data_IF_331384106045
#
_entry.id   IF_331384106045
#
_cell.length_a   1.000
_cell.length_b   1.000
_cell.length_c   1.000
_cell.angle_alpha   90.00
_cell.angle_beta   90.00
_cell.angle_gamma   90.00
#
_symmetry.space_group_name_H-M   'P 1'
#
loop_
_entity.id
_entity.type
_entity.pdbx_description
1 polymer ?
#
# COMPACT_ATOMS: atom_id res chain seq x y z
N UNK A 1 -19.10 -11.40 -29.33
CA UNK A 1 -18.16 -11.13 -27.99
C UNK A 1 -18.08 -9.66 -28.37
N UNK A 2 -18.35 -8.74 -27.28
CA UNK A 2 -17.71 -7.54 -26.75
C UNK A 2 -16.94 -7.04 -26.23
N UNK A 3 -16.08 -8.27 -26.05
CA UNK A 3 -15.02 -8.00 -25.33
C UNK A 3 -13.34 -7.59 -26.11
N UNK A 4 -13.44 -7.24 -27.13
CA UNK A 4 -12.57 -7.00 -27.72
C UNK A 4 -13.00 -5.68 -27.88
N UNK A 5 -14.19 -4.69 -27.39
CA UNK A 5 -14.65 -3.17 -27.21
C UNK A 5 -14.43 -2.64 -26.21
N UNK A 6 -14.10 -3.68 -25.07
CA UNK A 6 -14.49 -3.18 -23.54
C UNK A 6 -12.77 -2.96 -23.17
N UNK A 7 -12.55 -1.47 -22.84
CA UNK A 7 -11.84 -1.16 -22.00
C UNK A 7 -11.72 -1.31 -20.70
N UNK A 8 -12.41 -1.36 -19.60
CA UNK A 8 -12.53 -1.67 -18.47
C UNK A 8 -13.84 -1.79 -17.71
N UNK A 9 -14.23 -2.61 -17.47
CA UNK A 9 -15.39 -2.57 -16.22
C UNK A 9 -14.89 -2.67 -14.67
N UNK A 10 -15.67 -1.90 -14.20
CA UNK A 10 -15.58 -1.85 -12.70
C UNK A 10 -16.89 -2.13 -12.02
N UNK A 11 -16.94 -2.61 -10.82
CA UNK A 11 -17.79 -2.44 -9.49
C UNK A 11 -18.06 -1.44 -8.69
N UNK A 12 -18.62 -1.56 -8.11
CA UNK A 12 -19.13 -0.38 -6.88
C UNK A 12 -18.09 -0.27 -5.54
N UNK A 13 -17.37 -1.66 -5.53
CA UNK A 13 -16.38 -2.41 -4.58
C UNK A 13 -14.80 -1.70 -5.12
N UNK A 14 -14.71 -1.55 -6.04
CA UNK A 14 -13.36 -0.92 -6.73
C UNK A 14 -12.85 -2.29 -7.55
N UNK A 15 -13.45 -3.32 -8.07
CA UNK A 15 -13.13 -4.52 -8.20
C UNK A 15 -13.07 -4.23 -10.01
N UNK A 16 -12.34 -4.59 -10.55
CA UNK A 16 -11.96 -4.08 -12.24
C UNK A 16 -11.81 -5.50 -13.02
N UNK A 17 -12.21 -4.97 -14.40
CA UNK A 17 -11.69 -6.25 -15.50
C UNK A 17 -11.56 -4.89 -16.34
N UNK A 18 -9.59 -5.29 -17.31
CA UNK A 18 -8.82 -5.04 -17.85
C UNK A 18 -8.55 -5.73 -19.05
N UNK A 19 -9.28 -6.11 -20.01
CA UNK A 19 -8.67 -7.16 -20.56
C UNK A 19 -7.11 -7.18 -21.76
N UNK A 20 -7.37 -5.74 -21.90
CA UNK A 20 -6.27 -5.14 -22.43
C UNK A 20 -4.87 -5.46 -21.52
N UNK A 21 -4.97 -5.68 -20.57
CA UNK A 21 -3.79 -5.73 -19.46
C UNK A 21 -3.85 -7.02 -19.06
N UNK A 22 -4.67 -7.98 -18.67
CA UNK A 22 -5.41 -9.06 -18.70
C UNK A 22 -5.04 -9.22 -17.18
N UNK A 23 -5.97 -8.13 -16.69
CA UNK A 23 -6.19 -7.88 -14.80
C UNK A 23 -7.44 -7.99 -14.74
N UNK A 24 -7.44 -9.22 -13.47
CA UNK A 24 -9.06 -9.39 -12.92
C UNK A 24 -9.18 -9.61 -11.95
N UNK A 25 -9.80 -8.58 -11.24
CA UNK A 25 -9.78 -8.96 -9.54
C UNK A 25 -11.67 -8.91 -9.46
N UNK A 26 -11.98 -8.55 -10.61
CA UNK A 26 -13.14 -8.96 -9.96
C UNK A 26 -13.65 -10.41 -10.88
N UNK A 27 -14.45 -11.26 -9.86
CA UNK A 27 -13.99 -12.53 -9.84
C UNK A 27 -15.58 -13.27 -10.68
N UNK A 28 -16.95 -12.10 -10.85
CA UNK A 28 -18.29 -13.00 -11.35
C UNK A 28 -18.79 -11.20 -11.13
N UNK A 29 -19.74 -10.95 -12.11
CA UNK A 29 -20.39 -10.09 -11.89
C UNK A 29 -21.55 -10.45 -11.31
N UNK A 30 -22.12 -9.71 -10.03
CA UNK A 30 -23.40 -10.47 -9.57
C UNK A 30 -25.05 -9.52 -9.95
N UNK A 31 -26.00 -9.97 -9.86
CA UNK A 31 -27.09 -9.82 -10.34
C UNK A 31 -27.66 -8.38 -9.22
N UNK A 32 -27.58 -7.28 -9.03
CA UNK A 32 -28.44 -6.35 -8.42
C UNK A 32 -27.16 -5.67 -7.30
N UNK A 33 -25.81 -5.26 -7.98
CA UNK A 33 -24.43 -4.63 -8.59
C UNK A 33 -24.71 -4.10 -9.16
N UNK A 34 -24.01 -2.72 -8.78
CA UNK A 34 -23.45 -1.27 -10.26
C UNK A 34 -22.66 -1.64 -10.73
N UNK A 35 -22.30 -2.08 -12.18
CA UNK A 35 -21.28 -2.15 -12.88
C UNK A 35 -20.98 -0.69 -13.54
N UNK A 36 -19.83 0.18 -13.53
CA UNK A 36 -19.21 0.71 -15.31
C UNK A 36 -18.59 -0.06 -16.35
N UNK A 37 -19.43 0.22 -17.06
CA UNK A 37 -18.46 -0.41 -18.58
C UNK A 37 -18.07 1.02 -19.14
N UNK A 38 -16.72 0.82 -19.72
CA UNK A 38 -16.01 2.04 -20.48
C UNK A 38 -15.87 0.99 -21.82
N UNK A 39 -15.89 1.39 -23.28
CA UNK A 39 -15.96 0.95 -24.73
C UNK A 39 -14.85 1.64 -25.11
N UNK A 40 -14.24 1.08 -25.86
CA UNK A 40 -13.17 1.78 -27.13
C UNK A 40 -14.34 2.06 -28.12
N UNK A 41 -15.24 1.52 -28.33
CA UNK A 41 -16.03 2.10 -29.46
C UNK A 41 -17.29 2.97 -29.47
N UNK A 42 -17.45 4.26 -30.30
CA UNK A 42 -18.20 5.31 -30.32
C UNK A 42 -19.39 4.46 -30.85
N UNK A 43 -19.98 3.45 -31.51
CA UNK A 43 -20.74 2.76 -31.88
C UNK A 43 -21.80 2.02 -30.76
N UNK A 44 -22.95 1.69 -31.28
CA UNK A 44 -23.82 1.32 -30.21
C UNK A 44 -23.56 -0.07 -29.99
N UNK A 45 -23.36 -0.59 -28.61
CA UNK A 45 -23.41 -2.36 -28.38
C UNK A 45 -24.25 -2.53 -27.86
N UNK A 46 -25.13 -3.92 -27.96
CA UNK A 46 -26.02 -4.34 -27.56
C UNK A 46 -25.11 -5.41 -26.79
N UNK A 47 -25.37 -5.12 -25.30
CA UNK A 47 -25.35 -5.72 -24.21
C UNK A 47 -26.23 -6.97 -23.49
N UNK A 48 -26.24 -7.99 -23.70
CA UNK A 48 -27.35 -8.70 -22.62
C UNK A 48 -26.94 -9.23 -21.72
N UNK A 49 -27.24 -9.07 -20.74
CA UNK A 49 -26.87 -9.61 -19.35
C UNK A 49 -27.24 -11.10 -18.96
N UNK A 50 -26.52 -11.89 -18.98
CA UNK A 50 -26.77 -13.56 -18.83
C UNK A 50 -27.28 -13.59 -18.11
N UNK A 51 -28.89 -14.39 -17.96
CA UNK A 51 -30.11 -14.60 -16.68
C UNK A 51 -29.21 -16.10 -16.38
N UNK A 52 -28.74 -15.70 -15.47
CA UNK A 52 -28.42 -17.08 -14.55
C UNK A 52 -28.99 -16.84 -13.07
N UNK A 53 -29.43 -17.56 -12.64
CA UNK A 53 -30.07 -17.95 -11.06
C UNK A 53 -29.54 -17.53 -10.22
N UNK A 54 -30.54 -17.80 -9.29
CA UNK A 54 -30.34 -17.22 -7.63
C UNK A 54 -29.29 -17.92 -6.75
N UNK A 55 -27.84 -17.98 -6.85
CA UNK A 55 -27.12 -19.11 -5.96
C UNK A 55 -26.01 -17.75 -5.33
N UNK A 56 -25.86 -16.50 -6.23
CA UNK A 56 -24.47 -15.63 -5.84
C UNK A 56 -24.78 -14.55 -4.36
N UNK A 57 -26.17 -15.07 -3.45
CA UNK A 57 -25.89 -13.89 -2.47
C UNK A 57 -25.32 -14.63 -1.66
N UNK A 58 -24.72 -15.32 -0.93
CA UNK A 58 -24.44 -15.92 0.55
C UNK A 58 -22.95 -16.23 0.77
N UNK A 59 -22.16 -16.26 -0.30
CA UNK A 59 -20.98 -16.48 -0.22
C UNK A 59 -19.85 -15.23 0.25
N UNK A 60 -20.07 -14.39 -0.25
CA UNK A 60 -19.18 -13.03 -0.22
C UNK A 60 -18.91 -12.48 0.79
N UNK A 61 -19.86 -12.12 1.41
CA UNK A 61 -20.23 -11.94 2.85
C UNK A 61 -18.96 -12.07 4.35
N UNK A 62 -19.23 -14.04 3.92
CA UNK A 62 -18.20 -14.41 4.86
C UNK A 62 -16.75 -14.35 4.69
N UNK A 63 -16.43 -14.44 3.16
CA UNK A 63 -15.15 -14.57 2.69
C UNK A 63 -14.19 -12.71 3.13
N UNK A 64 -15.04 -12.10 2.89
CA UNK A 64 -14.42 -10.56 3.54
C UNK A 64 -14.60 -10.22 4.81
N UNK A 65 -14.94 -11.15 5.71
CA UNK A 65 -14.92 -10.94 7.37
C UNK A 65 -14.01 -12.09 8.13
N UNK A 66 -13.82 -12.89 7.33
CA UNK A 66 -12.91 -14.24 7.37
C UNK A 66 -11.03 -13.24 6.71
N UNK A 67 -11.12 -12.80 6.12
CA UNK A 67 -9.19 -11.93 5.71
C UNK A 67 -9.79 -10.85 6.44
N UNK A 68 -10.17 -9.99 6.82
CA UNK A 68 -10.57 -8.98 7.80
C UNK A 68 -9.36 -9.16 9.62
N UNK A 69 -9.66 -10.58 9.68
CA UNK A 69 -9.35 -10.50 11.03
C UNK A 69 -8.18 -11.16 12.02
N UNK A 70 -7.23 -10.97 10.86
CA UNK A 70 -5.43 -11.48 10.99
C UNK A 70 -5.00 -10.47 10.92
N UNK A 71 -4.80 -9.32 10.79
CA UNK A 71 -3.52 -8.52 11.01
C UNK A 71 -4.01 -6.96 12.03
N UNK A 72 -2.77 -7.19 13.22
CA UNK A 72 -2.52 -6.37 14.40
C UNK A 72 -2.28 -5.21 14.03
N UNK A 73 -1.91 -4.51 12.28
CA UNK A 73 -1.09 -3.32 12.14
C UNK A 73 -2.10 -2.60 11.22
N UNK A 74 -2.92 -1.25 11.72
CA UNK A 74 -3.61 -0.41 11.25
C UNK A 74 -3.22 -0.71 9.23
N UNK A 75 -3.90 -0.66 8.55
CA UNK A 75 -3.55 -0.75 7.34
C UNK A 75 -4.00 0.54 6.99
N UNK A 76 -3.27 1.10 5.49
CA UNK A 76 -3.83 1.98 5.05
C UNK A 76 -5.30 1.92 4.48
N UNK A 77 -5.68 0.64 4.09
CA UNK A 77 -6.69 0.75 3.30
C UNK A 77 -7.96 0.61 4.45
N UNK A 78 -7.85 0.51 5.36
CA UNK A 78 -8.71 0.89 6.27
C UNK A 78 -9.11 1.86 6.70
N UNK A 79 -8.42 2.81 6.25
CA UNK A 79 -8.54 4.36 6.12
C UNK A 79 -9.47 5.03 4.59
N UNK A 80 -9.74 4.16 4.03
CA UNK A 80 -9.98 4.49 2.38
C UNK A 80 -11.61 3.83 2.61
N UNK A 81 -12.62 5.03 2.33
CA UNK A 81 -13.85 5.03 1.92
C UNK A 81 -14.45 4.98 0.63
N UNK A 82 -14.74 3.89 0.19
CA UNK A 82 -15.48 3.70 -0.91
C UNK A 82 -16.70 4.78 -1.02
N UNK A 83 -16.75 5.21 -1.91
CA UNK A 83 -17.86 6.52 -2.77
C UNK A 83 -18.86 6.11 -3.30
N UNK A 84 -18.67 4.67 -4.31
CA UNK A 84 -18.81 4.15 -5.47
C UNK A 84 -18.27 4.89 -6.87
N UNK A 85 -17.38 6.03 -7.06
CA UNK A 85 -16.85 6.42 -7.68
C UNK A 85 -15.01 6.27 -7.93
N UNK A 86 -14.94 5.14 -8.52
CA UNK A 86 -13.11 4.75 -8.87
C UNK A 86 -12.45 4.94 -9.53
N UNK A 87 -11.19 5.71 -9.14
CA UNK A 87 -10.83 5.35 -10.54
C UNK A 87 -9.51 4.39 -10.29
N UNK A 88 -9.56 3.34 -11.06
CA UNK A 88 -8.17 2.42 -11.61
C UNK A 88 -6.90 3.25 -11.81
N UNK A 89 -5.30 2.73 -10.91
CA UNK A 89 -4.31 3.29 -10.86
C UNK A 89 -3.52 1.85 -11.32
N UNK A 90 -2.63 1.64 -12.48
CA UNK A 90 -2.46 0.49 -12.57
C UNK A 90 -0.59 0.48 -12.55
N UNK A 91 0.13 0.03 -11.76
CA UNK A 91 1.06 -0.51 -11.89
C UNK A 91 1.84 -1.87 -12.68
N UNK A 92 2.19 -1.04 -13.50
CA UNK A 92 2.45 -2.74 -14.31
C UNK A 92 3.95 -3.41 -14.18
N UNK A 93 4.60 -2.37 -13.80
CA UNK A 93 6.24 -2.72 -12.96
C UNK A 93 6.41 -2.04 -11.54
N UNK A 94 6.95 -2.47 -10.84
CA UNK A 94 7.97 -2.20 -9.37
C UNK A 94 9.06 -2.38 -9.68
N UNK A 95 9.86 -1.27 -9.20
CA UNK A 95 11.57 -1.69 -8.84
C UNK A 95 11.99 -0.97 -7.86
N UNK A 96 13.31 -1.29 -7.47
CA UNK A 96 13.57 -0.79 -6.03
C UNK A 96 13.17 -1.84 -5.22
N UNK A 97 13.40 -0.91 -3.60
CA UNK A 97 13.45 -1.66 -2.72
C UNK A 97 12.20 -2.27 -2.08
N UNK A 98 10.83 -2.75 -2.34
CA UNK A 98 10.18 -3.11 -2.28
C UNK A 98 10.13 -4.49 -2.03
N UNK A 99 8.94 -4.92 -0.99
CA UNK A 99 8.56 -6.07 -0.33
C UNK A 99 7.39 -6.43 -0.73
N UNK A 100 7.12 -7.98 -1.22
CA UNK A 100 5.47 -8.60 -0.36
C UNK A 100 4.82 -8.47 1.07
N UNK A 101 4.24 -7.43 1.39
CA UNK A 101 3.31 -7.09 2.16
C UNK A 101 3.53 -5.20 2.26
N UNK A 102 4.51 -4.90 1.89
CA UNK A 102 4.34 -3.46 1.41
C UNK A 102 2.86 -2.92 0.62
N UNK A 103 2.46 -1.31 1.16
CA UNK A 103 0.96 -0.99 0.88
C UNK A 103 1.78 0.17 0.20
N UNK A 104 1.10 0.14 -0.96
CA UNK A 104 0.98 1.33 -1.63
C UNK A 104 -0.61 2.18 -1.52
N UNK A 105 0.29 3.52 -1.62
CA UNK A 105 -1.29 4.32 -0.81
C UNK A 105 -0.95 5.59 -1.82
N UNK A 106 -2.40 5.90 -2.37
CA UNK A 106 -2.76 7.13 -2.97
C UNK A 106 -3.62 7.95 -2.51
N UNK A 107 -3.16 8.97 -2.93
CA UNK A 107 -3.33 10.41 -2.36
C UNK A 107 -3.74 11.45 -2.99
N UNK A 108 -4.42 12.47 -2.72
CA UNK A 108 -4.99 13.91 -3.47
C UNK A 108 -5.46 14.54 -2.10
N UNK A 109 -4.70 16.33 -2.37
CA UNK A 109 -4.80 17.20 -1.35
C UNK A 109 -4.32 16.91 0.00
N UNK A 110 -3.34 15.72 0.17
CA UNK A 110 -2.99 15.15 1.52
C UNK A 110 -3.86 13.77 2.47
N UNK A 111 -4.85 13.81 1.49
CA UNK A 111 -6.00 12.71 2.08
C UNK A 111 -5.84 11.49 1.43
N UNK A 112 -5.77 10.27 2.12
CA UNK A 112 -6.21 8.64 1.40
C UNK A 112 -7.06 8.76 0.89
N UNK A 113 -6.92 8.53 -0.37
CA UNK A 113 -7.91 7.77 -1.16
C UNK A 113 -8.36 6.61 -1.80
N UNK A 114 -7.05 5.94 -1.94
CA UNK A 114 -6.80 4.55 -2.48
C UNK A 114 -5.74 3.80 -1.88
N UNK A 115 -5.84 2.52 -1.31
CA UNK A 115 -4.70 1.55 -0.42
C UNK A 115 -4.58 0.45 -1.60
N UNK A 116 -3.68 -0.10 -1.31
CA UNK A 116 -3.25 -1.23 -1.78
C UNK A 116 -1.97 -2.24 -1.03
N UNK A 117 -2.14 -3.84 -0.83
CA UNK A 117 -0.99 -4.01 -0.06
C UNK A 117 -0.64 -5.08 -1.76
N UNK A 118 1.12 -5.07 -1.46
CA UNK A 118 1.26 -5.92 -2.55
C UNK A 118 1.59 -7.01 -2.36
N UNK A 119 0.73 -7.73 -2.83
CA UNK A 119 0.95 -9.32 -2.51
C UNK A 119 1.62 -10.22 -3.30
N UNK A 120 1.95 -9.68 -4.54
CA UNK A 120 3.12 -10.16 -5.68
C UNK A 120 3.93 -9.07 -6.35
N UNK A 121 4.86 -9.08 -6.54
CA UNK A 121 5.57 -8.21 -6.94
C UNK A 121 5.95 -8.77 -8.98
N UNK A 122 5.28 -9.47 -9.23
CA UNK A 122 5.73 -10.14 -10.63
C UNK A 122 4.23 -9.99 -11.52
N UNK A 123 3.23 -9.31 -10.41
CA UNK A 123 1.71 -9.03 -11.27
C UNK A 123 1.71 -7.83 -11.10
N UNK A 124 1.11 -7.03 -12.35
CA UNK A 124 1.05 -5.51 -11.82
C UNK A 124 -0.05 -5.05 -11.13
N UNK A 125 0.11 -4.53 -10.07
CA UNK A 125 -0.56 -3.91 -8.57
C UNK A 125 -1.39 -2.58 -8.97
N UNK A 126 -3.13 -3.37 -8.49
CA UNK A 126 -4.14 -2.08 -8.73
C UNK A 126 -4.46 -1.35 -7.79
N UNK A 127 -4.72 -0.25 -7.66
CA UNK A 127 -5.17 0.85 -6.60
C UNK A 127 -6.49 1.44 -7.18
N UNK A 128 -7.17 0.94 -6.19
CA UNK A 128 -8.63 1.71 -6.45
C UNK A 128 -8.76 3.02 -5.59
N UNK A 129 -8.45 4.05 -6.67
CA UNK A 129 -8.78 4.94 -5.58
C UNK A 129 -10.71 6.12 -5.73
N UNK A 130 -10.79 6.08 -4.48
CA UNK A 130 -12.00 6.72 -4.86
C UNK A 130 -11.97 8.23 -5.04
N UNK A 131 -13.37 9.27 -5.67
CA UNK A 131 -13.65 10.16 -6.13
C UNK A 131 -14.70 10.31 -4.93
N UNK A 132 -14.53 12.03 -4.82
CA UNK A 132 -15.60 12.62 -3.71
C UNK A 132 -16.90 12.43 -4.09
N UNK A 133 -17.90 12.25 -3.32
CA UNK A 133 -19.45 12.72 -3.81
C UNK A 133 -19.82 13.23 -2.99
N UNK A 134 -20.35 14.63 -3.61
CA UNK A 134 -21.62 15.87 -2.94
C UNK A 134 -23.04 16.06 -3.10
N UNK A 135 -23.70 14.87 -3.48
CA UNK A 135 -24.99 15.47 -4.04
C UNK A 135 -26.16 14.28 -2.82
N UNK A 136 -27.33 14.68 -3.19
CA UNK A 136 -28.45 13.96 -2.27
C UNK A 136 -28.13 14.09 -0.81
N UNK A 137 -28.04 14.99 -0.29
CA UNK A 137 -27.60 15.80 1.34
C UNK A 137 -26.09 14.48 1.83
N UNK A 138 -25.29 13.63 0.62
CA UNK A 138 -24.44 12.88 1.23
C UNK A 138 -23.11 13.43 1.21
N UNK A 139 -22.42 13.65 2.00
CA UNK A 139 -20.90 14.12 1.66
C UNK A 139 -19.44 13.20 2.22
N UNK A 140 -19.20 12.82 0.63
CA UNK A 140 -17.96 11.90 1.06
C UNK A 140 -17.00 12.74 0.30
N UNK A 141 -15.65 12.43 1.14
CA UNK A 141 -14.48 12.88 0.94
C UNK A 141 -13.76 12.13 0.23
N UNK A 142 -13.01 12.43 -0.94
CA UNK A 142 -12.56 12.13 -2.49
C UNK A 142 -11.37 12.37 -3.17
N UNK A 143 -10.86 11.65 -4.03
CA UNK A 143 -9.78 12.85 -5.05
C UNK A 143 -11.37 13.89 -6.11
N UNK A 144 -10.61 15.04 -6.74
CA UNK A 144 -11.66 15.51 -7.56
C UNK A 144 -10.76 15.68 -8.80
N UNK A 145 -11.55 15.40 -9.87
CA UNK A 145 -11.36 15.70 -11.29
C UNK A 145 -9.97 16.31 -11.26
N UNK A 146 -9.14 15.92 -12.19
CA UNK A 146 -7.91 16.85 -12.22
C UNK A 146 -6.97 17.06 -11.29
N UNK A 147 -7.35 16.77 -10.24
CA UNK A 147 -6.43 16.23 -8.73
C UNK A 147 -4.78 15.40 -9.13
N UNK A 148 -4.04 15.92 -8.25
CA UNK A 148 -2.62 15.06 -8.73
C UNK A 148 -2.51 13.95 -8.32
N UNK A 149 -2.15 12.93 -9.12
CA UNK A 149 -2.01 11.63 -8.19
C UNK A 149 -0.53 11.55 -7.52
N UNK A 150 -0.61 11.45 -6.23
CA UNK A 150 0.26 11.55 -5.18
C UNK A 150 0.41 10.03 -4.65
N UNK A 151 1.29 9.05 -5.31
CA UNK A 151 1.30 7.68 -4.89
C UNK A 151 2.76 7.56 -3.78
N UNK A 152 2.16 7.03 -2.62
CA UNK A 152 3.60 6.47 -1.25
C UNK A 152 3.48 5.10 -1.28
N UNK A 153 4.46 4.81 -0.72
CA UNK A 153 4.72 3.30 -0.46
C UNK A 153 5.32 3.18 0.99
N UNK A 154 4.57 2.57 2.09
CA UNK A 154 5.06 2.14 2.75
C UNK A 154 4.90 0.67 3.25
N UNK A 155 6.40 0.76 4.42
CA UNK A 155 6.64 -0.71 4.30
C UNK A 155 5.75 -1.58 5.53
N UNK A 156 5.61 -2.65 5.14
CA UNK A 156 4.48 -3.37 5.78
C UNK A 156 4.77 -3.52 7.63
N UNK A 157 6.18 -3.39 7.37
CA UNK A 157 6.99 -3.71 8.80
C UNK A 157 7.32 -2.74 9.59
N UNK A 158 7.83 -1.69 9.20
CA UNK A 158 7.77 -0.72 10.00
C UNK A 158 6.97 0.85 9.90
N UNK A 159 5.98 0.50 8.83
CA UNK A 159 5.28 2.12 8.59
C UNK A 159 6.04 3.27 8.36
N UNK A 160 7.19 2.73 7.66
CA UNK A 160 8.18 3.76 6.83
C UNK A 160 7.93 3.88 5.71
N UNK A 161 7.58 5.36 5.24
CA UNK A 161 7.64 5.86 4.22
C UNK A 161 8.94 5.95 2.86
N UNK A 162 8.74 5.05 2.33
CA UNK A 162 9.41 5.27 0.96
C UNK A 162 9.05 6.56 -0.35
N UNK A 163 10.19 6.62 -0.59
CA UNK A 163 9.98 7.36 -1.78
C UNK A 163 9.59 7.00 -3.12
N UNK A 164 9.11 7.77 -3.82
CA UNK A 164 8.37 6.93 -4.76
C UNK A 164 8.44 7.80 -6.11
N UNK A 165 9.54 7.36 -6.90
CA UNK A 165 9.30 7.88 -8.60
C UNK A 165 8.61 7.21 -9.54
N UNK A 166 7.39 8.00 -9.73
CA UNK A 166 6.32 7.42 -10.80
C UNK A 166 6.89 8.22 -12.04
N UNK A 167 6.12 6.68 -13.21
CA UNK A 167 6.23 7.08 -14.80
C UNK A 167 4.87 6.87 -15.11
N UNK A 168 3.98 7.62 -14.84
CA UNK A 168 2.40 7.02 -15.30
C UNK A 168 2.54 8.08 -16.33
N UNK A 169 1.46 7.37 -17.18
CA UNK A 169 0.75 7.64 -19.00
C UNK A 169 0.23 9.22 -18.44
N UNK A 170 -0.96 9.15 -17.40
CA UNK A 170 -1.45 10.16 -16.60
C UNK A 170 -1.06 10.06 -15.06
N UNK A 171 -1.34 11.48 -14.88
CA UNK A 171 -0.62 11.58 -13.71
C UNK A 171 -2.19 12.40 -12.78
N UNK A 172 -3.01 12.45 -13.47
CA UNK A 172 -4.41 13.65 -12.97
C UNK A 172 -5.47 12.10 -12.79
N UNK A 173 -6.07 12.37 -11.56
CA UNK A 173 -6.99 11.34 -10.96
C UNK A 173 -7.87 12.13 -12.40
N UNK A 174 -9.03 11.03 -12.54
CA UNK A 174 -10.30 11.28 -13.20
C UNK A 174 -10.34 11.96 -14.77
N UNK A 175 -8.68 11.55 -15.33
CA UNK A 175 -8.53 11.99 -16.76
C UNK A 175 -8.02 10.60 -17.18
N UNK A 176 -9.05 10.28 -18.38
CA UNK A 176 -8.91 8.87 -19.36
C UNK A 176 -10.00 7.89 -18.10
N UNK A 177 -9.80 6.77 -18.28
CA UNK A 177 -10.62 5.60 -17.97
C UNK A 177 -9.61 5.50 -16.32
N UNK A 178 -8.65 5.24 -16.57
CA UNK A 178 -7.58 4.75 -15.51
C UNK A 178 -5.97 5.55 -16.07
N UNK A 179 -4.94 5.36 -14.85
CA UNK A 179 -4.00 5.80 -15.02
C UNK A 179 -2.97 4.78 -15.28
N UNK A 180 -1.99 4.01 -15.81
CA UNK A 180 -0.94 3.12 -15.96
C UNK A 180 0.36 3.51 -16.00
N UNK A 181 1.18 2.68 -15.29
CA UNK A 181 2.81 3.16 -15.59
C UNK A 181 3.35 2.37 -14.45
N UNK A 182 4.90 2.83 -14.62
CA UNK A 182 5.48 1.89 -13.40
C UNK A 182 6.27 2.73 -12.35
N UNK A 183 6.59 2.08 -11.10
CA UNK A 183 7.12 2.86 -9.92
C UNK A 183 8.60 2.50 -9.83
N UNK A 184 9.45 3.40 -9.31
CA UNK A 184 10.50 2.87 -8.75
C UNK A 184 10.92 3.56 -7.06
N UNK A 185 10.73 2.71 -6.13
CA UNK A 185 11.15 2.96 -4.94
C UNK A 185 12.18 3.17 -4.23
N UNK A 186 12.57 4.25 -4.06
CA UNK A 186 13.92 4.16 -3.42
C UNK A 186 14.13 4.16 -2.18
N UNK A 187 15.22 3.81 -1.29
CA UNK A 187 15.00 4.01 0.64
C UNK A 187 15.20 5.66 0.20
N UNK A 188 13.98 6.09 1.31
CA UNK A 188 13.99 7.40 1.59
C UNK A 188 15.62 6.77 2.50
N UNK A 189 16.69 7.64 2.44
CA UNK A 189 17.44 7.83 3.52
C UNK A 189 16.93 9.21 4.27
N UNK A 190 15.97 8.48 5.33
CA UNK A 190 15.62 9.37 6.40
C UNK A 190 17.17 9.74 7.29
N UNK A 191 17.21 10.88 6.84
CA UNK A 191 18.16 11.26 7.53
C UNK A 191 17.62 11.54 8.73
N UNK A 192 17.94 11.10 10.17
CA UNK A 192 17.26 11.73 11.12
C UNK A 192 17.70 13.12 11.62
N UNK A 193 16.36 13.80 12.04
CA UNK A 193 16.74 15.07 12.76
C UNK A 193 17.36 15.42 13.33
N UNK A 194 17.73 14.46 14.55
CA UNK A 194 18.27 14.23 15.71
C UNK A 194 18.60 13.04 15.39
N UNK A 195 19.95 12.72 16.41
CA UNK A 195 20.59 12.03 17.39
C UNK A 195 19.52 11.09 18.23
N UNK A 196 19.22 9.75 18.36
CA UNK A 196 18.37 9.09 18.97
C UNK A 196 18.95 7.74 19.38
N UNK A 197 18.22 7.18 20.88
CA UNK A 197 18.51 6.38 21.14
C UNK A 197 17.03 5.47 21.55
N UNK A 198 16.32 4.82 21.23
CA UNK A 198 15.03 4.21 21.39
C UNK A 198 14.97 3.13 22.66
N UNK A 199 13.84 2.99 23.61
CA UNK A 199 14.08 1.84 24.22
C UNK A 199 14.21 0.21 23.43
N UNK A 200 15.16 -0.32 23.86
CA UNK A 200 14.76 -1.70 23.67
C UNK A 200 13.42 -2.13 23.13
N UNK A 201 12.88 -2.92 22.54
CA UNK A 201 11.63 -4.01 22.34
C UNK A 201 12.29 -5.66 21.54
N UNK A 202 11.50 -6.54 22.39
CA UNK A 202 10.73 -6.55 23.12
C UNK A 202 11.57 -6.12 24.96
N UNK A 203 10.58 -5.52 25.61
CA UNK A 203 11.12 -5.30 26.82
C UNK A 203 10.17 -5.60 27.93
N UNK A 204 10.10 -6.81 28.48
CA UNK A 204 11.24 -7.69 28.66
C UNK A 204 11.29 -8.56 27.75
N UNK A 205 12.39 -9.06 27.47
CA UNK A 205 13.17 -9.78 26.56
C UNK A 205 13.00 -11.24 26.79
N UNK A 206 13.37 -12.18 25.67
CA UNK A 206 13.35 -14.11 25.79
C UNK A 206 13.80 -14.12 24.33
N UNK A 207 14.51 -14.75 23.77
CA UNK A 207 15.77 -14.35 24.47
C UNK A 207 16.58 -13.53 23.99
N UNK A 208 15.79 -12.37 23.18
CA UNK A 208 16.52 -11.62 22.11
C UNK A 208 16.22 -10.30 22.65
N UNK A 209 16.50 -8.99 22.29
CA UNK A 209 15.90 -7.80 21.91
C UNK A 209 16.73 -6.97 21.29
N UNK A 210 16.01 -5.89 20.36
CA UNK A 210 16.33 -4.94 19.57
C UNK A 210 16.55 -3.70 20.08
N UNK A 211 17.77 -3.16 19.76
CA UNK A 211 17.78 -2.05 19.89
C UNK A 211 18.16 -0.96 18.63
N UNK A 212 17.27 0.40 18.95
CA UNK A 212 17.55 0.93 17.60
C UNK A 212 17.67 2.18 17.82
N UNK A 213 18.56 2.79 17.19
CA UNK A 213 19.19 4.14 17.26
C UNK A 213 19.12 5.48 15.76
N UNK A 214 19.40 6.47 15.98
CA UNK A 214 19.45 6.85 14.31
C UNK A 214 20.40 7.92 14.44
N UNK A 215 21.66 8.15 13.71
CA UNK A 215 22.36 9.05 13.56
C UNK A 215 22.27 10.41 12.12
N UNK A 216 22.56 11.53 12.26
CA UNK A 216 22.63 12.56 11.69
C UNK A 216 23.70 12.54 10.52
N UNK A 217 24.54 12.22 10.59
CA UNK A 217 25.65 12.01 9.89
C UNK A 217 26.22 10.75 10.17
N UNK A 218 27.13 10.26 8.82
CA UNK A 218 28.55 9.51 9.05
C UNK A 218 29.40 9.55 10.14
N UNK A 219 29.38 8.99 10.90
CA UNK A 219 29.90 8.96 12.53
C UNK A 219 30.82 7.54 12.73
N UNK A 220 31.76 7.73 13.88
CA UNK A 220 32.25 6.45 14.17
C UNK A 220 31.14 6.41 15.37
N UNK A 221 30.56 5.15 15.47
CA UNK A 221 29.92 4.98 16.90
C UNK A 221 29.84 3.71 17.58
N UNK A 222 30.05 3.85 19.02
CA UNK A 222 30.08 2.62 20.15
C UNK A 222 29.37 2.60 20.99
N UNK A 223 27.99 1.58 20.70
CA UNK A 223 26.94 1.44 21.63
C UNK A 223 27.69 -0.23 22.49
N UNK A 224 27.16 0.39 23.99
CA UNK A 224 27.59 -0.53 25.15
C UNK A 224 26.48 -0.55 25.86
N UNK A 225 26.67 -1.87 26.65
CA UNK A 225 25.42 -2.22 27.66
C UNK A 225 26.50 -2.08 28.73
N UNK A 226 25.38 -1.68 29.91
CA UNK A 226 26.25 -1.56 30.80
C UNK A 226 25.38 -2.17 32.37
N UNK A 227 25.75 -2.61 32.92
CA UNK A 227 24.38 -3.02 34.54
C UNK A 227 24.22 -1.86 35.23
N UNK A 228 23.60 -2.11 36.47
CA UNK A 228 23.17 -0.86 37.20
C UNK A 228 24.24 -0.22 38.64
N UNK A 229 25.75 -1.37 38.27
CA UNK A 229 26.73 -0.64 38.74
C UNK A 229 27.84 -0.27 37.99
N UNK A 230 27.22 0.38 36.61
CA UNK A 230 28.24 0.52 35.66
C UNK A 230 29.29 -0.19 35.15
N UNK A 231 28.97 -1.40 35.06
CA UNK A 231 30.24 -2.25 34.72
C UNK A 231 29.50 -2.83 33.20
N UNK A 232 30.39 -2.44 32.19
CA UNK A 232 30.35 -2.82 30.82
C UNK A 232 29.82 -4.58 30.52
N UNK A 233 29.34 -4.72 30.21
CA UNK A 233 28.32 -6.03 29.83
C UNK A 233 28.84 -6.06 28.70
N UNK A 234 28.07 -6.06 27.73
CA UNK A 234 28.94 -5.90 26.03
C UNK A 234 28.96 -4.61 25.45
N UNK A 235 29.70 -4.53 23.76
CA UNK A 235 29.99 -3.78 23.37
C UNK A 235 29.17 -4.26 21.86
N UNK A 236 28.13 -3.36 21.12
CA UNK A 236 26.99 -4.47 20.62
C UNK A 236 27.51 -3.70 19.32
N UNK A 237 27.78 -2.14 18.94
CA UNK A 237 28.46 -1.32 17.84
C UNK A 237 29.41 -1.18 17.97
N UNK A 238 30.61 -1.48 16.98
CA UNK A 238 32.22 -0.22 17.37
C UNK A 238 32.60 -0.28 16.21
N UNK A 239 32.87 1.12 15.56
CA UNK A 239 32.74 1.44 13.79
C UNK A 239 32.30 2.38 13.64
N UNK A 240 32.76 3.06 11.45
CA UNK A 240 31.77 4.18 11.73
C UNK A 240 30.44 3.61 11.33
N UNK A 241 29.70 4.43 10.70
CA UNK A 241 28.03 3.81 10.88
C UNK A 241 28.03 5.12 9.66
N UNK A 242 26.98 4.82 8.48
CA UNK A 242 26.52 5.93 8.13
C UNK A 242 25.19 6.44 8.67
N UNK A 243 25.26 7.94 7.93
CA UNK A 243 23.69 8.98 8.17
C UNK A 243 22.42 7.50 8.31
N UNK A 244 21.23 8.02 9.04
CA UNK A 244 20.22 6.59 8.73
C UNK A 244 19.91 6.01 10.61
N UNK A 245 18.78 5.18 10.61
CA UNK A 245 18.27 4.40 11.60
C UNK A 245 19.05 3.09 11.00
N UNK A 246 19.77 2.87 13.13
CA UNK A 246 20.17 1.65 12.41
C UNK A 246 19.18 0.16 13.78
N UNK A 247 19.81 -0.81 13.75
CA UNK A 247 19.07 -1.79 14.66
C UNK A 247 20.13 -2.76 14.78
N UNK A 248 20.43 -3.15 16.28
CA UNK A 248 21.02 -4.32 16.72
C UNK A 248 20.40 -5.17 17.86
N UNK A 249 20.75 -6.02 17.63
CA UNK A 249 20.08 -7.49 18.49
C UNK A 249 21.16 -7.59 19.49
N UNK A 250 20.48 -7.71 20.49
CA UNK A 250 21.08 -8.41 21.89
C UNK A 250 20.32 -9.14 22.29
N UNK A 251 21.45 -10.85 22.79
CA UNK A 251 20.88 -11.64 23.45
C UNK A 251 20.86 -11.56 24.60
N UNK A 252 21.22 -10.85 25.28
CA UNK A 252 21.45 -10.62 27.00
C UNK A 252 22.94 -11.54 27.56
N UNK A 253 23.53 -11.66 26.63
CA UNK A 253 24.74 -12.46 27.23
C UNK A 253 26.07 -11.05 27.05
N UNK A 254 26.58 -11.42 27.96
CA UNK A 254 28.20 -10.49 28.16
C UNK A 254 29.23 -10.91 27.42
N UNK A 255 30.24 -10.19 27.21
CA UNK A 255 31.77 -10.18 26.03
C UNK A 255 32.25 -11.90 26.44
N UNK A 256 31.70 -12.56 27.15
CA UNK A 256 32.39 -13.74 27.86
C UNK A 256 30.94 -15.49 27.09
N UNK A 257 29.87 -14.94 26.45
CA UNK A 257 29.12 -15.78 26.55
C UNK A 257 28.23 -16.09 27.61
#
# INVERSE_FOLDING_TARGET
SIENDVLLVSDDNGDYYLPSLGIMTMTEMCPGEGYGIFLSSDSPIDFTYPSTGDQARSSMHEYWTEYNQNTLTQSYSDLVVPTGISYPIIITEISGNVSVGDELVAYADGQVVGATRIADLTSPVVISAWGGFHDFGIDLDGYTKGDQIDLRLYSGFESKEMKVEMDLDNNHYGIGVFASGTIHAMDMLAVPEEIGLTQNYPNPFNPSTTISFNLLNDESVTLNVYDITGKLVATLVEGNLSAGYHNVSWDGRDMYG
#
